data_IF_551587243256
#
_entry.id   IF_551587243256
#
_cell.length_a   1.000
_cell.length_b   1.000
_cell.length_c   1.000
_cell.angle_alpha   90.00
_cell.angle_beta   90.00
_cell.angle_gamma   90.00
#
_symmetry.space_group_name_H-M   'P 1'
#
loop_
_entity.id
_entity.type
_entity.pdbx_description
1 polymer ?
#
# COMPACT_ATOMS: atom_id res chain seq x y z
N UNK A 1 7.74 10.05 6.19
CA UNK A 1 6.58 9.70 7.08
C UNK A 1 5.86 9.02 6.88
N UNK A 2 4.79 9.38 5.95
CA UNK A 2 3.88 7.81 5.41
C UNK A 2 4.41 7.01 4.55
N UNK A 3 5.76 7.01 4.24
CA UNK A 3 6.29 5.65 3.74
C UNK A 3 6.71 4.42 5.13
N UNK A 4 6.84 5.28 6.19
CA UNK A 4 6.90 4.59 7.49
C UNK A 4 5.43 3.34 7.92
N UNK A 5 4.65 4.57 7.86
CA UNK A 5 3.14 4.27 8.25
C UNK A 5 2.24 3.03 7.10
N UNK A 6 2.97 3.28 5.64
CA UNK A 6 2.47 2.68 4.74
C UNK A 6 3.14 1.40 4.65
N UNK A 7 4.27 1.23 5.31
CA UNK A 7 5.14 0.23 5.53
C UNK A 7 5.09 -0.64 6.73
N UNK A 8 4.42 -0.14 7.21
CA UNK A 8 3.83 -0.78 9.21
C UNK A 8 2.48 -1.12 8.48
N UNK A 9 1.41 -0.28 8.23
CA UNK A 9 0.28 -0.48 7.79
C UNK A 9 -0.12 -1.94 7.17
N UNK A 10 0.57 -2.25 5.92
CA UNK A 10 1.36 -3.64 5.55
C UNK A 10 1.69 -4.63 5.86
N UNK A 11 2.71 -4.46 6.89
CA UNK A 11 3.06 -5.80 7.69
C UNK A 11 2.24 -6.25 8.44
N UNK A 12 1.09 -5.07 9.31
CA UNK A 12 0.07 -5.62 10.61
C UNK A 12 -0.86 -6.42 9.28
N UNK A 13 -0.79 -6.23 8.18
CA UNK A 13 -2.31 -6.56 7.74
C UNK A 13 -2.10 -7.82 6.84
N UNK A 14 -0.71 -8.25 6.00
CA UNK A 14 -0.18 -9.47 5.51
C UNK A 14 0.38 -10.09 6.16
N UNK A 15 1.23 -9.82 7.25
CA UNK A 15 2.24 -10.77 7.85
C UNK A 15 3.11 -10.89 6.92
N UNK A 16 3.62 -10.06 6.14
CA UNK A 16 4.65 -10.40 4.71
C UNK A 16 5.91 -9.28 5.37
N UNK A 17 6.92 -9.90 4.32
CA UNK A 17 7.96 -8.39 4.29
C UNK A 17 7.96 -7.65 3.68
N UNK A 18 7.53 -6.37 4.06
CA UNK A 18 7.18 -5.25 3.14
C UNK A 18 8.42 -4.18 2.62
N UNK A 19 8.74 -4.11 1.32
CA UNK A 19 10.30 -3.59 1.18
C UNK A 19 9.41 -2.25 0.09
N UNK A 20 10.58 -1.14 0.33
CA UNK A 20 10.36 0.25 -0.66
C UNK A 20 10.78 -0.51 -2.16
N UNK A 21 9.97 0.10 -3.03
CA UNK A 21 10.18 -0.06 -4.51
C UNK A 21 10.57 -0.84 -5.22
N UNK A 22 11.52 -1.83 -4.37
CA UNK A 22 12.32 -3.59 -5.12
C UNK A 22 11.67 -4.35 -4.36
N UNK A 23 11.67 -5.66 -4.70
CA UNK A 23 11.48 -6.87 -3.58
C UNK A 23 12.90 -7.47 -3.48
N UNK A 24 12.98 -7.84 -2.36
CA UNK A 24 14.37 -8.64 -1.50
C UNK A 24 14.43 -9.92 -1.22
N UNK A 25 13.90 -11.13 -1.78
CA UNK A 25 13.52 -12.19 -0.78
C UNK A 25 12.89 -13.62 -1.67
N UNK A 26 12.40 -13.90 -0.46
CA UNK A 26 11.06 -15.02 -0.96
C UNK A 26 10.20 -14.85 -1.30
N UNK A 27 9.13 -14.83 -2.12
CA UNK A 27 7.92 -15.14 -2.51
C UNK A 27 6.84 -15.54 -1.04
N UNK A 28 5.58 -15.16 -0.59
CA UNK A 28 5.32 -14.18 -0.96
C UNK A 28 5.99 -12.44 -0.56
N UNK A 29 5.84 -11.39 -1.19
CA UNK A 29 6.16 -10.42 -0.61
C UNK A 29 5.95 -9.05 -1.08
N UNK A 30 6.34 -7.96 -0.65
CA UNK A 30 4.81 -6.98 -0.79
C UNK A 30 6.05 -5.51 -0.92
N UNK A 31 5.98 -5.17 -2.33
CA UNK A 31 6.96 -3.60 -2.35
C UNK A 31 5.25 -2.66 -2.11
N UNK A 32 6.03 -1.54 -1.71
CA UNK A 32 5.35 0.06 -2.21
C UNK A 32 5.95 1.15 -2.94
N UNK A 33 5.60 2.07 -3.63
CA UNK A 33 5.86 3.10 -4.03
C UNK A 33 5.01 4.29 -3.87
N UNK A 34 5.50 5.30 -3.43
CA UNK A 34 4.96 6.78 -3.32
C UNK A 34 4.82 7.93 -3.90
N UNK A 35 4.08 8.51 -4.60
CA UNK A 35 4.50 9.32 -5.61
C UNK A 35 3.63 10.97 -4.86
N UNK A 36 4.14 11.80 -4.51
CA UNK A 36 3.77 12.81 -3.70
C UNK A 36 2.93 13.48 -5.02
N UNK A 37 1.77 14.23 -4.75
CA UNK A 37 0.87 14.59 -5.95
C UNK A 37 0.72 16.30 -5.37
N UNK A 38 0.63 16.63 -4.15
CA UNK A 38 0.16 17.49 -3.39
C UNK A 38 0.79 17.71 -2.18
N UNK A 39 1.26 19.10 -2.00
CA UNK A 39 1.95 19.10 -0.22
C UNK A 39 1.34 20.31 0.30
N UNK A 40 0.20 20.68 0.56
CA UNK A 40 -0.55 21.31 1.15
C UNK A 40 -0.88 21.14 2.75
N UNK A 41 -1.88 21.87 3.91
CA UNK A 41 -1.65 21.54 4.97
C UNK A 41 -2.42 19.72 5.32
N UNK A 42 -3.74 19.27 4.29
CA UNK A 42 -3.32 17.98 3.80
C UNK A 42 -3.01 17.78 2.29
N UNK A 43 -1.98 17.09 2.58
CA UNK A 43 -1.03 16.27 1.20
C UNK A 43 -1.57 15.64 1.01
N UNK A 44 -1.15 15.04 -0.60
CA UNK A 44 -1.86 13.86 -1.29
C UNK A 44 -0.86 13.39 -1.69
N UNK A 45 -0.83 11.96 -1.85
CA UNK A 45 0.37 11.33 -2.48
C UNK A 45 -0.35 10.11 -2.87
N UNK A 46 0.02 9.43 -4.13
CA UNK A 46 -0.53 8.18 -5.17
C UNK A 46 0.48 7.13 -4.35
N UNK A 47 -0.01 5.90 -3.82
CA UNK A 47 0.30 4.89 -3.13
C UNK A 47 0.56 3.92 -4.00
N UNK A 48 1.31 3.10 -5.01
CA UNK A 48 1.08 2.24 -5.04
C UNK A 48 1.87 0.61 -4.64
N UNK A 49 1.13 -0.28 -4.11
CA UNK A 49 1.39 -1.43 -3.43
C UNK A 49 1.27 -2.69 -4.77
N UNK A 50 2.55 -3.35 -4.72
CA UNK A 50 2.75 -4.51 -5.27
C UNK A 50 3.13 -5.41 -4.48
N UNK A 51 1.91 -6.81 -5.20
CA UNK A 51 2.33 -8.36 -4.57
C UNK A 51 3.09 -9.10 -5.33
N UNK A 52 3.87 -9.63 -4.92
CA UNK A 52 4.87 -10.59 -5.73
C UNK A 52 5.03 -12.00 -5.21
N UNK A 53 4.36 -12.82 -6.08
CA UNK A 53 4.40 -14.37 -5.67
C UNK A 53 4.01 -15.25 -6.83
N UNK A 54 4.26 -16.53 -6.35
CA UNK A 54 4.01 -17.81 -7.39
C UNK A 54 2.93 -18.06 -7.93
N UNK A 55 1.81 -17.83 -6.73
CA UNK A 55 0.76 -18.28 -6.53
C UNK A 55 -0.49 -17.11 -6.74
N UNK A 56 -0.82 -17.04 -7.71
CA UNK A 56 -2.09 -16.01 -8.53
C UNK A 56 -2.80 -15.71 -7.52
N UNK A 57 -3.62 -16.82 -6.71
CA UNK A 57 -4.91 -16.73 -6.18
C UNK A 57 -4.25 -16.60 -4.52
N UNK A 58 -3.38 -16.89 -4.03
CA UNK A 58 -3.07 -16.63 -3.15
C UNK A 58 -2.40 -14.48 -3.13
N UNK A 59 -2.07 -14.20 -4.30
CA UNK A 59 -1.73 -12.60 -4.37
C UNK A 59 -3.07 -12.01 -4.08
N UNK A 60 -4.12 -12.58 -4.73
CA UNK A 60 -5.43 -12.01 -4.46
C UNK A 60 -5.98 -11.74 -3.44
N UNK A 61 -5.86 -12.72 -2.94
CA UNK A 61 -6.36 -12.92 -1.22
C UNK A 61 -5.72 -12.00 -0.70
N UNK A 62 -4.37 -11.58 -0.89
CA UNK A 62 -3.51 -10.46 0.18
C UNK A 62 -3.98 -9.08 -0.94
N UNK A 63 -4.33 -9.37 -2.21
CA UNK A 63 -5.23 -8.48 -2.48
C UNK A 63 -6.20 -7.58 -1.62
N UNK A 64 -6.98 -8.78 -1.52
CA UNK A 64 -8.23 -8.41 -1.01
C UNK A 64 -8.40 -7.68 0.49
N UNK A 65 -7.17 -8.54 1.36
CA UNK A 65 -6.53 -7.99 2.74
C UNK A 65 -6.12 -5.89 2.88
N UNK A 66 -5.48 -6.20 1.69
CA UNK A 66 -4.97 -4.84 1.70
C UNK A 66 -5.84 -3.67 1.65
N UNK A 67 -6.96 -4.04 -0.10
CA UNK A 67 -8.24 -3.28 -0.02
C UNK A 67 -8.80 -2.86 0.51
N UNK A 68 -9.37 -4.40 1.66
CA UNK A 68 -10.24 -4.03 2.83
C UNK A 68 -9.80 -2.97 3.90
N UNK A 69 -8.35 -2.75 4.18
CA UNK A 69 -7.96 -1.68 4.78
C UNK A 69 -7.93 -0.28 4.29
N UNK A 70 -7.16 -0.41 3.18
CA UNK A 70 -6.54 1.14 2.62
C UNK A 70 -7.95 1.54 1.84
N UNK A 71 -8.78 1.30 0.71
CA UNK A 71 -9.84 1.64 0.07
C UNK A 71 -11.06 2.06 1.56
N UNK A 72 -11.18 2.91 1.94
CA UNK A 72 -11.73 3.68 3.01
C UNK A 72 -12.68 4.47 2.41
N UNK A 73 -14.26 3.60 3.10
CA UNK A 73 -15.19 4.86 3.00
C UNK A 73 -15.95 5.50 3.29
N UNK A 74 -16.24 6.67 2.95
CA UNK A 74 -16.67 8.28 3.88
C UNK A 74 -16.82 7.98 4.80
N UNK A 75 -17.42 7.04 5.37
CA UNK A 75 -17.71 6.86 7.26
C UNK A 75 -16.84 6.07 7.95
N UNK A 76 -15.53 5.70 7.50
CA UNK A 76 -14.60 4.72 8.22
C UNK A 76 -13.85 5.97 9.04
N UNK A 77 -13.23 6.10 10.23
CA UNK A 77 -12.46 6.42 10.66
C UNK A 77 -10.88 6.52 10.14
N UNK A 78 -10.32 7.76 9.81
CA UNK A 78 -8.87 7.90 9.72
C UNK A 78 -8.16 6.85 9.95
N UNK A 79 -6.78 6.13 9.28
CA UNK A 79 -6.08 5.48 9.95
C UNK A 79 -5.19 6.41 10.34
N UNK A 80 -4.71 6.32 11.89
CA UNK A 80 -3.45 7.10 12.36
C UNK A 80 -2.32 6.21 13.12
N UNK A 81 -1.45 6.06 12.25
CA UNK A 81 -0.25 5.40 12.60
C UNK A 81 0.97 6.43 12.89
N UNK A 82 1.59 6.51 14.48
CA UNK A 82 2.66 7.29 14.58
C UNK A 82 1.99 8.54 14.76
N UNK A 83 2.58 9.53 14.24
CA UNK A 83 2.19 11.35 14.13
C UNK A 83 1.83 11.53 12.55
N UNK A 84 0.95 10.74 11.77
CA UNK A 84 0.47 10.87 10.89
C UNK A 84 -1.44 10.47 10.64
N UNK A 85 -2.26 10.81 10.19
CA UNK A 85 -3.57 10.73 9.97
C UNK A 85 -3.63 10.54 8.70
N UNK A 86 -4.27 9.56 8.06
CA UNK A 86 -4.36 9.45 6.33
C UNK A 86 -6.03 8.98 6.46
N UNK A 87 -5.84 8.86 4.92
CA UNK A 87 -7.39 8.51 3.98
C UNK A 87 -6.92 8.05 3.24
N UNK A 88 -7.25 6.57 2.76
CA UNK A 88 -6.91 6.17 1.28
C UNK A 88 -8.07 5.99 0.75
N UNK A 89 -8.43 5.75 -1.16
CA UNK A 89 -9.64 5.37 -1.94
C UNK A 89 -8.78 4.54 -2.89
N UNK A 90 -9.31 3.61 -3.48
CA UNK A 90 -8.78 2.77 -4.52
C UNK A 90 -8.77 3.60 -5.84
N UNK A 91 -8.18 3.76 -6.69
CA UNK A 91 -7.93 4.56 -8.04
C UNK A 91 -7.40 3.75 -9.14
N UNK A 92 -6.54 2.48 -8.92
CA UNK A 92 -6.29 1.64 -10.35
C UNK A 92 -5.75 0.35 -9.67
N UNK A 93 -5.27 -0.67 -10.56
CA UNK A 93 -4.87 -1.58 -10.07
C UNK A 93 -4.14 -2.59 -11.39
N UNK A 94 -3.75 -3.70 -11.25
CA UNK A 94 -3.90 -4.67 -12.18
C UNK A 94 -3.13 -6.22 -11.74
N UNK A 95 -3.20 -7.33 -12.75
CA UNK A 95 -2.38 -7.95 -12.66
C UNK A 95 -1.43 -8.53 -13.82
N UNK A 96 -0.16 -8.84 -13.28
CA UNK A 96 0.67 -8.75 -14.78
C UNK A 96 1.80 -9.93 -14.25
N UNK A 97 1.72 -11.09 -15.02
CA UNK A 97 2.65 -12.28 -14.74
C UNK A 97 4.21 -12.20 -15.58
N UNK A 98 5.27 -11.81 -14.60
CA UNK A 98 6.76 -11.38 -14.88
C UNK A 98 6.98 -12.92 -15.47
N UNK A 99 7.57 -12.72 -16.66
CA UNK A 99 8.36 -14.16 -17.53
C UNK A 99 9.66 -14.26 -16.72
N UNK A 100 10.21 -13.04 -16.81
CA UNK A 100 11.59 -13.00 -16.48
C UNK A 100 12.29 -13.33 -15.41
N UNK A 101 10.87 -13.06 -13.99
CA UNK A 101 11.16 -13.90 -12.54
C UNK A 101 10.33 -15.02 -12.51
N UNK A 102 9.51 -14.96 -13.21
CA UNK A 102 8.61 -16.35 -12.86
C UNK A 102 7.34 -15.87 -11.86
N UNK A 103 6.85 -14.79 -12.16
CA UNK A 103 6.14 -14.43 -10.95
C UNK A 103 4.98 -13.75 -11.24
N UNK A 104 4.32 -13.53 -10.74
CA UNK A 104 2.66 -12.58 -10.32
C UNK A 104 2.94 -11.33 -9.87
N UNK A 105 3.14 -9.89 -10.63
CA UNK A 105 2.66 -8.95 -9.69
C UNK A 105 0.82 -8.33 -9.71
N UNK A 106 0.82 -8.31 -8.64
CA UNK A 106 -0.78 -7.77 -8.59
C UNK A 106 -0.87 -6.83 -7.59
N UNK A 107 -0.83 -5.85 -8.63
CA UNK A 107 -0.61 -3.90 -8.35
C UNK A 107 -1.84 -3.32 -7.80
N UNK A 108 -1.96 -2.55 -6.74
CA UNK A 108 -3.14 -1.71 -6.28
C UNK A 108 -2.86 -0.66 -6.73
N UNK A 109 -3.14 0.91 -6.72
CA UNK A 109 -3.01 2.05 -6.82
C UNK A 109 -4.15 2.57 -5.82
N UNK A 110 -3.32 3.68 -4.55
CA UNK A 110 -4.27 4.38 -3.80
C UNK A 110 -4.11 5.48 -4.16
N UNK A 111 -5.03 6.56 -3.96
CA UNK A 111 -5.14 8.11 -4.04
C UNK A 111 -5.13 8.42 -2.41
N UNK A 112 -3.89 8.82 -1.67
CA UNK A 112 -3.70 8.88 0.10
C UNK A 112 -3.48 10.36 0.31
N UNK A 113 -4.95 10.66 0.74
CA UNK A 113 -4.78 11.69 1.24
C UNK A 113 -4.33 11.99 3.50
N UNK A 114 -3.24 13.05 3.41
CA UNK A 114 -2.77 12.54 4.47
C UNK A 114 -2.28 13.95 5.21
N UNK A 115 -1.83 14.27 6.83
CA UNK A 115 -1.79 15.04 7.22
C UNK A 115 -0.38 14.70 8.35
N UNK A 116 0.57 15.37 9.26
CA UNK A 116 1.15 15.04 10.16
C UNK A 116 -0.14 15.70 11.30
N UNK A 117 0.26 14.82 12.47
CA UNK A 117 -0.91 14.82 13.71
C UNK A 117 -0.44 16.57 13.96
N UNK A 118 -0.50 17.30 14.66
CA UNK A 118 -0.11 18.46 14.79
C UNK A 118 0.19 17.96 16.33
N UNK A 119 1.74 18.19 16.33
CA UNK A 119 1.90 18.55 17.95
C UNK A 119 1.85 20.02 18.09
N UNK A 120 0.81 19.75 19.49
CA UNK A 120 0.74 20.92 19.96
C UNK A 120 1.39 21.15 21.38
#
# INVERSE_FOLDING_TARGET
>A
MLEIAIKNILKEITGLKVTPVFGIGKPPYITYSITPINGGVIKESQVEVKIIDYDFDNALDLREKILKKLDMKNKEPSIVDHNIVLRSGLAGGGSLYNDSIQMWEVSCIFITKWRDKECH
#
